data_IF_192873099681
#
_entry.id   IF_192873099681
#
_cell.length_a   1.000
_cell.length_b   1.000
_cell.length_c   1.000
_cell.angle_alpha   90.00
_cell.angle_beta   90.00
_cell.angle_gamma   90.00
#
_symmetry.space_group_name_H-M   'P 1'
#
loop_
_entity.id
_entity.type
_entity.pdbx_description
1 polymer ?
#
# COMPACT_ATOMS: atom_id res chain seq x y z
N UNK A 1 7.45 11.86 1.98
CA UNK A 1 6.54 10.92 3.01
C UNK A 1 8.07 10.52 3.73
N UNK A 2 7.62 9.45 4.87
CA UNK A 2 8.44 9.08 5.37
C UNK A 2 8.37 7.53 5.17
N UNK A 3 9.78 6.71 4.59
CA UNK A 3 10.12 5.24 4.93
C UNK A 3 9.59 4.50 5.96
N UNK A 4 8.54 3.60 5.10
CA UNK A 4 8.61 2.57 6.82
C UNK A 4 9.35 1.75 6.87
N UNK A 5 10.39 1.45 6.08
CA UNK A 5 11.54 0.77 6.29
C UNK A 5 12.71 1.20 6.99
N UNK A 6 13.47 2.33 6.78
CA UNK A 6 14.50 3.42 7.18
C UNK A 6 13.99 4.37 7.91
N UNK A 7 12.83 4.97 8.19
CA UNK A 7 12.16 6.22 9.14
C UNK A 7 12.88 7.34 8.29
N UNK A 8 13.45 7.50 7.27
CA UNK A 8 13.95 8.55 6.33
C UNK A 8 13.01 9.05 5.72
N UNK A 9 13.04 10.73 5.39
CA UNK A 9 12.71 11.14 4.48
C UNK A 9 12.84 10.59 2.89
N UNK A 10 11.57 10.15 2.35
CA UNK A 10 11.75 9.61 1.00
C UNK A 10 10.83 10.53 -0.03
N UNK A 11 11.19 11.20 -0.92
CA UNK A 11 10.71 11.60 -2.38
C UNK A 11 10.45 9.96 -3.51
N UNK A 12 9.07 9.82 -3.45
CA UNK A 12 8.20 8.96 -4.82
C UNK A 12 7.77 9.59 -5.65
N UNK A 13 7.80 9.67 -6.97
CA UNK A 13 7.47 9.92 -8.06
C UNK A 13 5.45 9.57 -8.28
N UNK A 14 5.10 10.53 -8.51
CA UNK A 14 3.32 9.74 -8.65
C UNK A 14 3.09 10.59 -9.89
N UNK A 15 2.31 9.39 -10.32
CA UNK A 15 1.75 9.22 -11.71
C UNK A 15 0.50 8.86 -11.81
N UNK A 16 -0.74 9.25 -12.09
CA UNK A 16 -2.06 8.67 -12.69
C UNK A 16 -2.33 9.09 -13.93
N UNK A 17 -3.08 7.87 -14.36
CA UNK A 17 -3.65 8.09 -15.68
C UNK A 17 -5.31 7.91 -15.38
N UNK A 18 -6.46 9.02 -15.58
CA UNK A 18 -7.67 8.45 -15.46
C UNK A 18 -8.16 8.84 -16.50
N UNK A 19 -9.75 8.37 -16.83
CA UNK A 19 -9.85 8.14 -18.05
C UNK A 19 -11.28 8.24 -17.56
N UNK A 20 -12.53 9.46 -17.70
CA UNK A 20 -13.66 9.61 -17.25
C UNK A 20 -14.97 10.14 -18.40
N UNK A 21 -15.73 8.96 -18.20
CA UNK A 21 -16.77 9.66 -19.21
C UNK A 21 -18.06 9.92 -19.16
N UNK A 22 -18.04 11.56 -18.82
CA UNK A 22 -19.05 12.80 -18.42
C UNK A 22 -20.49 12.35 -18.90
N UNK A 23 -21.29 11.98 -18.11
CA UNK A 23 -22.38 12.29 -18.26
C UNK A 23 -23.13 13.01 -17.70
N UNK A 24 -24.80 12.90 -18.06
CA UNK A 24 -25.63 13.70 -17.07
C UNK A 24 -26.00 13.11 -15.96
N UNK A 25 -26.75 13.38 -14.62
CA UNK A 25 -27.04 13.06 -13.78
C UNK A 25 -28.00 11.89 -14.29
N UNK A 26 -28.16 10.52 -13.52
CA UNK A 26 -29.28 9.59 -14.03
C UNK A 26 -29.49 9.39 -15.11
N UNK A 27 -28.48 9.26 -15.93
CA UNK A 27 -28.05 8.52 -17.28
C UNK A 27 -28.22 7.36 -17.20
N UNK A 28 -28.34 6.90 -18.14
CA UNK A 28 -28.57 4.93 -18.43
C UNK A 28 -26.78 4.73 -18.72
N UNK A 29 -26.48 3.95 -18.04
CA UNK A 29 -24.65 4.02 -18.03
C UNK A 29 -24.33 2.47 -18.75
N UNK A 30 -25.11 1.84 -18.70
CA UNK A 30 -24.58 0.75 -19.40
C UNK A 30 -24.39 0.46 -20.86
N UNK A 31 -24.72 0.91 -21.78
CA UNK A 31 -24.09 1.15 -23.25
C UNK A 31 -22.97 1.75 -23.09
N UNK A 32 -21.78 2.67 -21.96
CA UNK A 32 -20.83 3.25 -22.01
C UNK A 32 -19.92 2.32 -22.44
N UNK A 33 -18.62 2.73 -23.35
CA UNK A 33 -17.21 2.30 -23.82
C UNK A 33 -16.37 1.24 -22.32
N UNK A 34 -16.32 0.36 -22.32
CA UNK A 34 -15.42 -0.24 -21.44
C UNK A 34 -14.23 0.44 -20.97
N UNK A 35 -13.60 0.45 -19.40
CA UNK A 35 -12.44 1.45 -19.46
C UNK A 35 -12.76 2.82 -18.99
N UNK A 36 -13.72 3.01 -18.68
CA UNK A 36 -13.67 4.31 -18.69
C UNK A 36 -14.73 4.56 -17.14
N UNK A 37 -14.16 5.50 -16.43
CA UNK A 37 -14.98 5.45 -15.08
C UNK A 37 -16.33 6.47 -15.44
N UNK A 38 -17.52 6.54 -14.82
CA UNK A 38 -18.47 7.42 -14.83
C UNK A 38 -18.00 8.65 -13.82
N UNK A 39 -18.36 9.80 -14.76
CA UNK A 39 -18.15 11.31 -13.91
C UNK A 39 -20.13 11.50 -14.08
N UNK A 40 -21.03 11.63 -13.37
CA UNK A 40 -22.29 12.33 -13.31
C UNK A 40 -22.10 14.05 -12.89
N UNK A 41 -22.35 14.86 -14.09
CA UNK A 41 -22.96 16.15 -13.56
C UNK A 41 -24.12 16.20 -13.36
N UNK A 42 -24.73 17.25 -12.70
CA UNK A 42 -25.60 17.76 -12.47
C UNK A 42 -25.73 19.08 -13.36
N UNK A 43 -26.35 20.17 -12.89
CA UNK A 43 -26.21 21.56 -13.17
C UNK A 43 -25.24 22.81 -12.81
N UNK A 44 -24.39 22.36 -11.52
CA UNK A 44 -23.73 22.48 -11.30
C UNK A 44 -21.85 22.34 -12.01
N UNK A 45 -21.29 23.36 -12.09
CA UNK A 45 -19.80 23.12 -13.21
C UNK A 45 -18.77 21.70 -12.14
N UNK A 46 -18.11 21.07 -12.78
CA UNK A 46 -17.38 20.06 -12.33
C UNK A 46 -15.94 20.72 -11.79
N UNK A 47 -15.90 20.51 -10.34
CA UNK A 47 -14.56 20.95 -9.82
C UNK A 47 -13.27 20.05 -10.09
N UNK A 48 -12.74 20.54 -11.06
CA UNK A 48 -11.52 19.94 -11.79
C UNK A 48 -10.33 19.79 -10.55
N UNK A 49 -10.47 20.68 -9.84
CA UNK A 49 -9.17 20.60 -8.73
C UNK A 49 -9.35 19.20 -7.50
N UNK A 50 -11.01 19.15 -7.20
CA UNK A 50 -11.26 18.03 -6.22
C UNK A 50 -11.26 16.77 -7.19
N UNK A 51 -11.56 16.59 -8.47
CA UNK A 51 -11.41 15.75 -8.90
C UNK A 51 -9.73 15.04 -9.44
N UNK A 52 -8.55 16.02 -9.17
CA UNK A 52 -7.32 16.14 -9.19
C UNK A 52 -7.13 15.23 -8.31
N UNK A 53 -7.44 16.13 -7.06
CA UNK A 53 -6.86 15.82 -5.49
C UNK A 53 -7.16 14.50 -5.39
N UNK A 54 -8.82 14.04 -5.61
CA UNK A 54 -9.10 12.51 -5.84
C UNK A 54 -8.34 11.22 -5.99
N UNK A 55 -7.96 11.45 -7.73
CA UNK A 55 -6.98 10.92 -8.34
C UNK A 55 -5.46 10.99 -8.02
N UNK A 56 -4.92 12.15 -7.23
CA UNK A 56 -3.79 12.01 -6.71
C UNK A 56 -3.84 10.94 -5.52
N UNK A 57 -4.83 11.18 -4.46
CA UNK A 57 -5.09 10.56 -3.33
C UNK A 57 -4.94 9.20 -3.34
N UNK A 58 -5.22 8.51 -4.50
CA UNK A 58 -5.84 7.21 -4.98
C UNK A 58 -4.59 6.77 -5.60
N UNK A 59 -3.35 7.66 -6.28
CA UNK A 59 -2.36 7.38 -6.80
C UNK A 59 -1.28 6.71 -5.62
N UNK A 60 -1.36 7.42 -4.38
CA UNK A 60 -0.50 7.55 -3.24
C UNK A 60 -0.02 6.02 -3.01
N UNK A 61 1.25 5.63 -3.08
CA UNK A 61 1.20 4.44 -2.17
C UNK A 61 1.18 3.72 -0.76
N UNK A 62 0.44 2.45 -0.84
CA UNK A 62 0.08 2.36 0.74
C UNK A 62 1.05 2.28 1.27
N UNK A 63 2.15 2.25 1.35
CA UNK A 63 3.45 2.05 2.16
C UNK A 63 4.78 2.86 1.41
N UNK A 64 5.17 4.04 1.79
CA UNK A 64 6.00 4.53 1.37
C UNK A 64 7.00 4.08 1.70
N UNK A 65 8.24 3.64 1.01
CA UNK A 65 9.48 2.87 0.81
C UNK A 65 10.37 3.13 0.03
N UNK A 66 11.77 3.83 0.61
CA UNK A 66 12.60 3.78 -0.97
C UNK A 66 12.56 2.55 -2.11
N UNK A 67 13.34 2.70 -3.01
CA UNK A 67 13.81 1.53 -3.66
C UNK A 67 14.78 0.60 -2.86
N UNK A 68 14.15 -1.06 -3.12
CA UNK A 68 15.14 -2.13 -2.21
C UNK A 68 16.49 -1.84 -2.17
N UNK A 69 16.84 -1.52 -3.23
CA UNK A 69 18.73 -1.10 -3.39
C UNK A 69 18.73 -0.05 -2.36
N UNK A 70 18.38 1.01 -2.69
CA UNK A 70 18.79 2.03 -1.91
C UNK A 70 18.38 2.23 -0.68
N UNK A 71 17.58 1.41 0.36
CA UNK A 71 17.44 1.92 1.36
C UNK A 71 17.58 0.47 2.63
N UNK A 72 19.08 0.64 3.36
CA UNK A 72 19.48 -0.12 4.37
C UNK A 72 18.45 0.00 6.00
N UNK A 73 17.57 -1.08 6.64
CA UNK A 73 17.67 -1.18 7.79
C UNK A 73 18.27 -0.42 8.48
N UNK A 74 17.81 0.44 9.90
CA UNK A 74 18.45 1.04 10.74
C UNK A 74 19.42 0.07 11.20
N UNK A 75 20.83 0.72 11.56
CA UNK A 75 21.42 0.15 12.15
C UNK A 75 20.64 -0.88 13.50
N UNK A 76 20.94 -1.92 13.89
CA UNK A 76 20.16 -2.66 15.03
C UNK A 76 18.92 -3.08 14.89
N UNK A 77 18.43 -3.16 13.66
CA UNK A 77 16.97 -4.27 13.29
C UNK A 77 17.57 -5.39 12.65
N UNK A 78 19.39 -5.72 13.28
CA UNK A 78 19.90 -7.37 13.32
C UNK A 78 18.71 -8.56 13.85
N UNK A 79 18.69 -9.19 13.09
CA UNK A 79 18.18 -10.42 14.04
C UNK A 79 19.15 -10.73 15.19
N UNK A 80 18.74 -11.03 16.35
CA UNK A 80 20.12 -11.04 17.44
C UNK A 80 20.51 -12.08 16.59
N UNK A 81 21.77 -11.67 17.24
CA UNK A 81 23.02 -12.57 16.46
C UNK A 81 22.87 -13.55 17.98
N UNK A 82 22.56 -15.12 17.01
CA UNK A 82 22.37 -15.98 18.18
C UNK A 82 23.91 -16.29 19.09
N UNK A 83 23.46 -15.34 20.12
CA UNK A 83 24.37 -15.40 21.43
C UNK A 83 25.40 -16.89 21.94
N UNK A 84 26.16 -17.09 21.64
CA UNK A 84 26.87 -18.54 22.22
C UNK A 84 26.47 -18.70 23.26
N UNK A 85 26.26 -18.03 23.69
CA UNK A 85 26.02 -18.40 25.12
C UNK A 85 24.29 -18.63 25.49
N UNK A 86 23.71 -19.94 25.11
CA UNK A 86 22.63 -20.51 25.26
C UNK A 86 22.79 -20.75 26.78
N UNK A 87 22.20 -19.94 27.25
CA UNK A 87 21.44 -19.78 28.60
C UNK A 87 20.35 -21.08 28.26
N UNK A 88 20.46 -22.28 28.72
CA UNK A 88 19.35 -22.95 29.20
C UNK A 88 17.78 -22.83 29.28
N UNK A 89 17.47 -21.34 28.60
CA UNK A 89 16.26 -20.65 29.22
C UNK A 89 15.28 -21.48 28.02
N UNK A 90 13.73 -22.70 28.89
CA UNK A 90 12.93 -22.90 27.70
C UNK A 90 12.49 -22.11 26.89
N UNK A 91 12.52 -22.48 25.44
CA UNK A 91 11.98 -21.40 24.82
C UNK A 91 10.69 -21.29 24.72
N UNK A 92 10.69 -19.77 24.98
CA UNK A 92 9.20 -19.44 24.78
C UNK A 92 8.02 -19.87 23.69
N UNK A 93 8.55 -20.06 23.21
CA UNK A 93 7.93 -20.75 22.27
C UNK A 93 7.83 -22.15 21.96
N UNK A 94 8.36 -23.14 22.62
CA UNK A 94 8.51 -24.69 22.53
C UNK A 94 7.13 -25.42 22.34
N UNK A 95 5.72 -24.54 22.84
CA UNK A 95 4.78 -25.01 22.83
C UNK A 95 4.13 -25.14 21.27
N UNK A 96 4.58 -23.99 20.03
CA UNK A 96 4.03 -24.07 19.02
C UNK A 96 5.19 -25.43 18.51
N UNK A 97 6.23 -26.17 18.37
CA UNK A 97 6.57 -27.28 18.37
C UNK A 97 5.26 -28.88 17.92
N UNK A 98 4.39 -28.58 18.74
CA UNK A 98 3.46 -29.40 18.98
C UNK A 98 2.74 -29.18 17.68
N UNK A 99 2.74 -27.85 17.28
CA UNK A 99 1.75 -27.58 15.84
C UNK A 99 2.87 -27.98 14.60
N UNK A 100 3.70 -28.85 14.56
CA UNK A 100 4.43 -29.16 13.53
C UNK A 100 4.19 -30.43 13.11
N UNK A 101 3.59 -31.37 14.07
CA UNK A 101 2.77 -32.78 13.49
C UNK A 101 1.27 -33.04 13.44
N UNK A 102 0.85 -31.54 12.35
CA UNK A 102 -0.50 -32.53 11.41
C UNK A 102 -0.44 -31.38 10.48
N UNK A 103 -0.04 -32.91 9.21
CA UNK A 103 -0.10 -32.63 8.07
C UNK A 103 -1.29 -32.49 7.36
N UNK A 104 -2.65 -32.37 8.02
CA UNK A 104 -3.66 -32.89 7.79
C UNK A 104 -4.60 -31.91 8.40
N UNK A 105 -4.64 -30.98 7.81
CA UNK A 105 -6.05 -30.26 7.57
C UNK A 105 -5.81 -28.95 6.32
#
# INVERSE_FOLDING_TARGET
MVCQRCLELVTLPIHSECSYAVVKEGANTQSLPKGYDVLELGEDPLDLQALIEEELLLALPIVPAHHPEECQQPAGADEPESSKDEVTRSNPFSVLAQLKRDPNV
#
